data_IF_121667481430
#
_entry.id   IF_121667481430
#
_cell.length_a   1.000
_cell.length_b   1.000
_cell.length_c   1.000
_cell.angle_alpha   90.00
_cell.angle_beta   90.00
_cell.angle_gamma   90.00
#
_symmetry.space_group_name_H-M   'P 1'
#
loop_
_entity.id
_entity.type
_entity.pdbx_description
1 polymer ?
#
# COMPACT_ATOMS: atom_id res chain seq x y z
N UNK A 1 -2.14 6.80 -20.16
CA UNK A 1 -3.33 6.21 -19.82
C UNK A 1 -4.07 4.88 -19.82
N UNK A 2 -4.42 4.19 -18.92
CA UNK A 2 -4.01 2.46 -19.16
C UNK A 2 -5.83 2.22 -19.63
N UNK A 3 -6.48 1.67 -19.69
CA UNK A 3 -7.50 1.10 -21.06
C UNK A 3 -8.48 0.26 -19.43
N UNK A 4 -9.43 0.68 -18.88
CA UNK A 4 -10.13 0.05 -17.99
C UNK A 4 -10.18 -1.59 -18.22
N UNK A 5 -10.00 -2.68 -17.43
CA UNK A 5 -10.77 -3.30 -17.47
C UNK A 5 -11.82 -3.54 -17.39
N UNK A 6 -12.43 -4.58 -18.13
CA UNK A 6 -14.06 -4.50 -17.84
C UNK A 6 -14.34 -5.14 -16.62
N UNK A 7 -15.60 -4.68 -16.22
CA UNK A 7 -16.09 -5.54 -14.83
C UNK A 7 -15.94 -6.87 -15.62
N UNK A 8 -16.01 -7.61 -14.51
CA UNK A 8 -16.56 -9.08 -14.71
C UNK A 8 -17.77 -9.33 -14.81
N UNK A 9 -18.44 -9.19 -16.08
CA UNK A 9 -19.29 -9.67 -16.30
C UNK A 9 -19.56 -11.01 -17.44
N UNK A 10 -20.16 -12.03 -16.40
CA UNK A 10 -19.59 -13.46 -17.34
C UNK A 10 -20.00 -13.40 -18.60
N UNK A 11 -18.68 -13.98 -19.11
CA UNK A 11 -18.87 -14.14 -20.37
C UNK A 11 -17.35 -13.69 -21.21
N UNK A 12 -16.58 -12.41 -20.80
CA UNK A 12 -16.42 -11.61 -21.68
C UNK A 12 -14.97 -10.78 -20.57
N UNK A 13 -14.63 -11.66 -20.07
CA UNK A 13 -13.24 -11.23 -18.78
C UNK A 13 -12.42 -10.82 -19.49
N UNK A 14 -11.79 -10.20 -21.01
CA UNK A 14 -10.78 -9.80 -21.74
C UNK A 14 -10.60 -8.73 -22.66
N UNK A 15 -11.93 -8.01 -23.13
CA UNK A 15 -12.32 -6.95 -23.69
C UNK A 15 -12.36 -5.36 -22.99
N UNK A 16 -11.43 -4.61 -22.70
CA UNK A 16 -12.12 -3.65 -22.58
C UNK A 16 -12.83 -3.21 -23.55
N UNK A 17 -13.63 -1.66 -23.17
CA UNK A 17 -14.25 -0.32 -23.80
C UNK A 17 -13.53 -0.03 -24.99
N UNK A 18 -12.12 -0.21 -24.91
CA UNK A 18 -11.45 0.69 -25.85
C UNK A 18 -10.99 2.33 -25.53
N UNK A 19 -12.24 2.41 -24.53
CA UNK A 19 -12.15 4.17 -23.93
C UNK A 19 -10.55 3.83 -23.07
N UNK A 20 -9.57 4.84 -23.65
CA UNK A 20 -8.84 5.43 -22.42
C UNK A 20 -9.41 5.97 -21.10
N UNK A 21 -9.27 5.38 -20.06
CA UNK A 21 -9.77 6.13 -18.69
C UNK A 21 -8.40 6.66 -17.77
N UNK A 22 -8.85 8.21 -17.55
CA UNK A 22 -7.77 8.67 -16.44
C UNK A 22 -8.52 9.34 -15.46
N UNK A 23 -8.51 9.09 -14.16
CA UNK A 23 -9.59 9.68 -12.86
C UNK A 23 -8.63 9.97 -11.90
N UNK A 24 -8.63 11.00 -11.38
CA UNK A 24 -8.12 10.68 -10.06
C UNK A 24 -8.88 12.12 -9.04
N UNK A 25 -9.20 12.05 -7.76
CA UNK A 25 -9.91 12.96 -6.87
C UNK A 25 -8.88 14.25 -6.73
N UNK A 26 -9.03 15.83 -6.96
CA UNK A 26 -8.51 16.23 -6.58
C UNK A 26 -8.60 16.53 -5.35
N UNK A 27 -7.32 17.10 -4.50
CA UNK A 27 -7.56 17.92 -2.92
C UNK A 27 -8.72 18.05 -2.74
N UNK A 28 -9.06 19.19 -3.05
CA UNK A 28 -10.66 20.01 -3.08
C UNK A 28 -11.81 18.99 -3.27
N UNK A 29 -11.60 18.09 -4.11
CA UNK A 29 -12.85 16.76 -4.10
C UNK A 29 -12.64 16.08 -2.97
N UNK A 30 -11.69 15.51 -2.61
CA UNK A 30 -11.85 14.97 -1.39
C UNK A 30 -11.68 15.74 0.09
N UNK A 31 -11.19 16.74 0.27
CA UNK A 31 -11.89 17.88 1.34
C UNK A 31 -13.86 17.95 1.07
N UNK A 32 -14.07 18.07 -0.01
CA UNK A 32 -15.10 18.10 0.01
C UNK A 32 -16.20 16.89 0.52
N UNK A 33 -15.62 15.83 0.14
CA UNK A 33 -16.17 14.31 -0.11
C UNK A 33 -16.32 14.48 1.76
N UNK A 34 -14.81 14.83 1.89
CA UNK A 34 -15.14 14.64 3.86
C UNK A 34 -15.69 15.28 4.79
N UNK A 35 -16.40 15.97 4.07
CA UNK A 35 -17.10 17.34 4.96
C UNK A 35 -18.05 16.78 4.59
N UNK A 36 -18.83 16.66 3.36
CA UNK A 36 -20.10 15.82 3.53
C UNK A 36 -20.05 14.97 4.15
N UNK A 37 -19.26 13.64 4.52
CA UNK A 37 -19.71 12.84 5.30
C UNK A 37 -19.81 12.86 6.76
N UNK A 38 -18.60 14.05 7.14
CA UNK A 38 -18.82 14.41 8.52
C UNK A 38 -20.24 15.03 8.56
N UNK A 39 -21.06 16.02 8.14
CA UNK A 39 -22.24 16.39 8.27
C UNK A 39 -23.23 15.04 8.28
N UNK A 40 -22.92 14.01 8.04
CA UNK A 40 -24.04 12.88 8.60
C UNK A 40 -23.35 11.57 9.23
N UNK A 41 -22.43 12.13 10.08
CA UNK A 41 -21.62 11.57 10.80
C UNK A 41 -20.54 10.47 10.51
N UNK A 42 -20.24 10.39 8.93
CA UNK A 42 -19.33 9.40 8.73
C UNK A 42 -17.84 9.21 8.68
N UNK A 43 -17.13 8.77 9.34
CA UNK A 43 -15.70 9.06 9.47
C UNK A 43 -15.57 8.09 8.32
N UNK A 44 -14.42 9.17 7.14
CA UNK A 44 -14.01 8.38 6.18
C UNK A 44 -12.16 7.72 6.43
N UNK A 45 -12.15 6.94 6.64
CA UNK A 45 -10.45 5.99 6.95
C UNK A 45 -10.11 5.81 5.21
N UNK A 46 -9.03 6.22 4.95
CA UNK A 46 -8.20 6.14 3.80
C UNK A 46 -7.14 4.75 4.11
N UNK A 47 -7.46 4.58 2.84
CA UNK A 47 -6.33 3.21 2.90
C UNK A 47 -4.93 3.28 1.98
N UNK A 48 -3.91 3.42 2.31
CA UNK A 48 -3.20 3.77 1.46
C UNK A 48 -2.32 2.09 1.73
N UNK A 49 -2.05 1.34 0.73
CA UNK A 49 -1.49 0.04 0.23
C UNK A 49 -0.27 -0.10 0.48
N UNK A 50 0.29 -0.68 1.76
CA UNK A 50 1.78 -1.45 1.83
C UNK A 50 1.88 -2.74 2.16
N UNK A 51 3.16 -3.30 2.55
CA UNK A 51 4.13 -3.42 1.43
C UNK A 51 3.54 -3.97 0.28
N UNK A 52 2.52 -4.74 -0.11
CA UNK A 52 1.73 -5.46 -1.24
C UNK A 52 1.06 -4.52 -2.04
N UNK A 53 0.13 -5.01 -3.29
CA UNK A 53 -0.36 -4.31 -4.17
C UNK A 53 0.15 -2.41 -4.34
N UNK A 54 1.10 -2.33 -4.32
CA UNK A 54 1.81 -1.39 -4.80
C UNK A 54 2.06 -1.26 -6.05
N UNK A 55 1.66 -1.90 -7.07
CA UNK A 55 2.05 -1.85 -8.30
C UNK A 55 1.61 -0.76 -9.10
N UNK A 56 1.03 -0.12 -9.04
CA UNK A 56 0.64 1.08 -9.85
C UNK A 56 1.77 2.16 -9.05
N UNK A 57 1.97 2.94 -8.12
CA UNK A 57 2.96 3.09 -7.22
C UNK A 57 4.03 3.37 -7.80
N UNK A 58 4.93 1.72 -7.87
CA UNK A 58 6.06 1.39 -8.29
C UNK A 58 6.07 1.24 -9.85
N UNK A 59 5.01 0.86 -10.46
CA UNK A 59 5.35 1.73 -11.88
C UNK A 59 5.25 3.01 -12.14
N UNK A 60 4.97 4.20 -11.52
CA UNK A 60 4.80 5.58 -11.24
C UNK A 60 6.67 5.92 -10.87
N UNK A 61 6.71 5.57 -10.03
CA UNK A 61 8.01 5.36 -9.12
C UNK A 61 8.92 4.14 -8.90
N UNK A 62 9.39 3.56 -9.62
CA UNK A 62 10.13 2.45 -10.23
C UNK A 62 11.42 1.92 -9.38
N UNK A 63 11.78 3.10 -8.66
CA UNK A 63 13.20 3.46 -7.54
C UNK A 63 12.61 3.15 -6.09
N UNK A 64 11.16 2.66 -5.82
CA UNK A 64 10.56 2.40 -4.47
C UNK A 64 10.38 0.83 -4.03
N UNK A 65 10.56 0.01 -5.37
CA UNK A 65 10.27 -1.25 -5.65
C UNK A 65 11.92 -2.00 -5.75
N UNK A 66 11.82 -3.13 -5.57
CA UNK A 66 12.68 -3.78 -5.41
C UNK A 66 14.01 -4.17 -7.00
N UNK A 67 14.31 -2.76 -7.18
CA UNK A 67 15.04 -2.82 -8.17
C UNK A 67 16.13 -3.49 -8.97
N UNK A 68 16.68 -3.87 -7.93
CA UNK A 68 18.32 -5.07 -7.76
C UNK A 68 18.10 -6.43 -7.89
N UNK A 69 16.43 -6.58 -8.16
CA UNK A 69 16.14 -7.76 -8.94
C UNK A 69 16.48 -8.12 -10.44
N UNK A 70 16.96 -9.17 -10.84
CA UNK A 70 16.82 -9.40 -12.30
C UNK A 70 15.92 -9.53 -12.90
N UNK A 71 15.88 -8.87 -14.54
CA UNK A 71 14.30 -8.24 -14.88
C UNK A 71 13.38 -7.50 -14.36
N UNK A 72 13.77 -6.63 -13.50
CA UNK A 72 12.84 -5.68 -12.93
C UNK A 72 12.24 -4.47 -13.80
N UNK A 73 11.11 -5.07 -14.04
CA UNK A 73 9.84 -4.50 -15.15
C UNK A 73 8.42 -3.81 -14.58
N UNK A 74 8.78 -2.89 -13.57
CA UNK A 74 7.24 -2.49 -13.30
C UNK A 74 6.26 -2.09 -14.26
N UNK A 75 5.33 -2.38 -13.97
CA UNK A 75 4.35 -2.21 -15.49
C UNK A 75 2.91 -2.18 -14.55
N UNK A 76 1.84 -0.94 -14.98
CA UNK A 76 0.45 -1.45 -14.55
C UNK A 76 -0.29 -2.54 -15.13
N UNK A 77 -0.77 -3.14 -13.96
CA UNK A 77 -1.62 -4.14 -14.07
C UNK A 77 -2.78 -3.94 -15.01
N UNK A 78 -3.07 -5.05 -16.12
CA UNK A 78 -4.21 -5.22 -16.79
C UNK A 78 -5.36 -6.17 -16.20
N UNK A 79 -4.77 -6.71 -15.61
CA UNK A 79 -5.23 -8.27 -14.88
C UNK A 79 -5.94 -7.86 -13.31
N UNK A 80 -7.07 -8.52 -12.97
CA UNK A 80 -7.56 -8.87 -11.36
C UNK A 80 -6.20 -9.90 -10.88
N UNK A 81 -5.98 -9.80 -9.94
CA UNK A 81 -5.25 -10.39 -9.09
C UNK A 81 -3.77 -10.05 -7.98
N UNK A 82 -3.57 -10.98 -7.40
CA UNK A 82 -2.20 -10.62 -6.74
C UNK A 82 -0.94 -10.21 -7.53
N UNK A 83 -0.70 -9.11 -7.30
CA UNK A 83 0.39 -8.38 -7.87
C UNK A 83 1.85 -8.67 -7.92
N UNK A 84 2.88 -9.58 -7.87
CA UNK A 84 4.21 -9.23 -7.82
C UNK A 84 5.20 -8.56 -7.13
N UNK A 85 4.42 -6.75 -7.18
CA UNK A 85 5.44 -5.72 -7.20
C UNK A 85 4.79 -5.29 -5.70
N UNK A 86 5.98 -5.59 -4.91
CA UNK A 86 6.07 -5.20 -3.40
C UNK A 86 6.83 -3.87 -3.03
N UNK A 87 6.73 -2.70 -2.50
CA UNK A 87 7.62 -1.38 -2.09
C UNK A 87 8.81 -2.08 -1.43
N UNK A 88 9.90 -2.18 -1.77
CA UNK A 88 11.11 -1.96 -1.20
C UNK A 88 11.25 -1.86 0.29
N UNK A 89 12.29 -2.42 1.36
CA UNK A 89 12.25 -2.18 2.34
C UNK A 89 13.11 -1.19 2.93
N UNK A 90 13.17 0.19 2.17
CA UNK A 90 14.69 0.71 2.40
C UNK A 90 14.46 2.49 2.79
N UNK A 91 14.92 2.81 3.32
CA UNK A 91 14.66 4.24 4.00
C UNK A 91 14.64 5.27 2.71
N UNK A 92 14.38 5.49 1.47
CA UNK A 92 13.97 6.16 0.55
C UNK A 92 12.53 5.57 0.32
N UNK A 93 11.96 4.39 0.54
CA UNK A 93 10.60 4.06 0.28
C UNK A 93 10.13 4.68 1.20
N UNK A 94 10.24 4.39 2.50
CA UNK A 94 10.12 4.76 3.76
C UNK A 94 9.42 6.25 3.84
N UNK A 95 11.07 7.10 3.30
CA UNK A 95 10.58 8.57 3.00
C UNK A 95 9.82 9.29 2.11
N UNK A 96 8.92 7.93 1.10
CA UNK A 96 8.42 8.37 -0.36
C UNK A 96 6.67 8.16 0.90
N UNK A 97 6.96 6.97 1.05
CA UNK A 97 5.50 6.37 2.39
C UNK A 97 5.02 7.35 3.15
N UNK A 98 6.37 8.06 3.81
CA UNK A 98 6.11 9.53 4.47
C UNK A 98 5.81 10.97 4.11
N UNK A 99 6.05 11.03 2.84
CA UNK A 99 5.22 12.35 2.31
C UNK A 99 3.79 12.09 2.21
N UNK A 100 3.67 10.85 1.50
CA UNK A 100 2.37 10.61 1.21
C UNK A 100 1.34 10.77 2.45
N UNK A 101 1.80 9.92 3.49
CA UNK A 101 1.36 10.14 4.68
C UNK A 101 0.91 11.45 5.22
N UNK A 102 2.02 12.17 4.95
CA UNK A 102 1.74 13.92 5.19
C UNK A 102 0.45 14.51 4.09
N UNK A 103 0.62 14.33 3.03
CA UNK A 103 -0.67 14.65 2.08
C UNK A 103 -1.77 14.14 2.83
N UNK A 104 -2.03 12.73 2.96
CA UNK A 104 -3.41 12.21 3.51
C UNK A 104 -3.73 12.39 4.94
N UNK A 105 -3.12 12.57 6.11
CA UNK A 105 -3.34 12.90 7.22
C UNK A 105 -3.71 14.58 6.89
N UNK A 106 -3.66 14.99 6.51
CA UNK A 106 -4.04 16.90 6.21
C UNK A 106 -5.41 16.77 5.40
N UNK A 107 -5.94 15.40 4.42
CA UNK A 107 -6.99 15.18 3.80
C UNK A 107 -8.06 14.64 4.47
N UNK A 108 -7.75 14.51 5.72
CA UNK A 108 -8.17 13.43 6.26
C UNK A 108 -7.68 13.24 7.87
N UNK A 109 -8.26 15.14 7.85
CA UNK A 109 -7.87 14.84 9.72
C UNK A 109 -8.99 15.11 10.67
N UNK A 110 -9.89 14.04 10.21
CA UNK A 110 -11.53 13.58 11.30
C UNK A 110 -11.03 12.00 11.63
N UNK A 111 -10.25 11.49 10.61
CA UNK A 111 -9.78 10.05 10.73
C UNK A 111 -8.96 9.68 11.92
N UNK A 112 -9.48 8.77 12.78
CA UNK A 112 -8.22 8.71 14.02
C UNK A 112 -7.23 7.09 13.40
N UNK A 113 -7.65 7.29 12.28
CA UNK A 113 -7.00 5.59 11.51
C UNK A 113 -6.52 6.05 10.24
N UNK A 114 -5.19 5.59 9.82
CA UNK A 114 -4.68 5.53 8.24
C UNK A 114 -5.13 3.36 8.30
N UNK A 115 -5.29 3.01 7.51
CA UNK A 115 -5.98 1.84 6.62
C UNK A 115 -3.93 1.93 5.71
N UNK A 116 -3.65 0.66 6.22
CA UNK A 116 -1.75 0.37 5.59
C UNK A 116 -2.28 -0.32 4.46
N UNK A 117 -3.47 -1.66 3.94
CA UNK A 117 -3.17 -2.73 3.62
C UNK A 117 -2.82 -3.86 4.40
N UNK A 118 -1.91 -3.90 3.74
CA UNK A 118 -0.83 -5.32 4.70
C UNK A 118 -0.90 -6.68 3.87
N UNK A 119 -2.24 -6.82 3.26
CA UNK A 119 -2.78 -7.96 2.83
C UNK A 119 -1.73 -8.34 1.84
N UNK A 120 -2.11 -10.21 1.05
CA UNK A 120 -1.78 -10.80 -0.04
C UNK A 120 -0.23 -9.94 -0.48
N UNK A 121 0.91 -9.72 0.45
CA UNK A 121 2.56 -8.86 -0.14
C UNK A 121 2.81 -10.15 -0.32
N UNK A 122 3.73 -10.59 -1.77
CA UNK A 122 4.47 -11.56 -1.98
C UNK A 122 5.60 -11.22 -1.75
N UNK A 123 6.24 -12.07 -0.94
CA UNK A 123 7.58 -12.32 -0.83
C UNK A 123 8.44 -12.28 -1.62
N UNK A 124 8.29 -12.65 -2.74
CA UNK A 124 9.39 -13.26 -3.71
C UNK A 124 10.59 -12.16 -4.30
N UNK A 125 10.04 -11.21 -4.25
CA UNK A 125 11.00 -9.72 -4.46
C UNK A 125 12.19 -10.12 -3.42
N UNK A 126 11.34 -9.52 -2.27
CA UNK A 126 12.17 -9.57 -1.13
C UNK A 126 13.03 -10.83 -0.94
N UNK A 127 12.43 -11.79 -1.37
CA UNK A 127 13.68 -13.25 -1.33
C UNK A 127 14.76 -12.89 -2.20
N UNK A 128 14.83 -12.23 -3.39
CA UNK A 128 15.49 -12.09 -4.34
C UNK A 128 16.71 -10.64 -4.64
N UNK A 129 16.44 -9.84 -3.66
CA UNK A 129 16.61 -8.54 -3.82
C UNK A 129 17.63 -8.83 -2.78
N UNK A 130 19.38 -8.38 -3.03
CA UNK A 130 19.99 -7.82 -2.52
C UNK A 130 20.07 -6.85 -0.93
N UNK A 131 19.68 -6.47 -1.32
CA UNK A 131 18.87 -5.00 -0.52
C UNK A 131 17.96 -5.27 0.69
N UNK A 132 17.15 -5.83 0.19
CA UNK A 132 16.15 -6.44 1.06
C UNK A 132 16.45 -7.66 1.91
N UNK A 133 17.36 -8.32 1.73
CA UNK A 133 18.46 -9.54 2.66
C UNK A 133 19.44 -8.93 3.36
N UNK A 134 19.90 -7.58 2.86
CA UNK A 134 20.90 -6.85 3.59
C UNK A 134 20.07 -6.08 5.00
N UNK A 135 18.57 -5.58 4.70
CA UNK A 135 18.23 -5.13 5.78
C UNK A 135 17.51 -6.28 6.73
N UNK A 136 17.18 -7.36 6.26
CA UNK A 136 16.88 -8.56 7.11
C UNK A 136 18.16 -8.72 7.75
N UNK A 137 19.24 -8.65 7.46
CA UNK A 137 21.03 -9.21 8.03
C UNK A 137 20.85 -7.73 9.33
N UNK A 138 20.40 -6.89 8.88
CA UNK A 138 20.80 -5.79 9.86
C UNK A 138 19.81 -5.63 11.15
N UNK A 139 18.81 -6.26 10.70
CA UNK A 139 17.70 -6.18 11.74
C UNK A 139 17.90 -7.07 12.39
N UNK A 140 18.43 -8.49 12.19
CA UNK A 140 18.22 -9.59 12.73
C UNK A 140 17.06 -10.46 12.27
N UNK A 141 16.46 -10.04 11.53
CA UNK A 141 15.09 -10.80 10.90
C UNK A 141 15.57 -12.05 10.21
N UNK A 142 14.76 -13.17 10.60
CA UNK A 142 14.64 -14.50 9.79
C UNK A 142 14.04 -15.13 8.86
N UNK A 143 13.21 -14.26 8.72
CA UNK A 143 12.32 -14.53 7.59
C UNK A 143 11.63 -13.47 6.71
N UNK A 144 10.85 -13.26 5.66
CA UNK A 144 10.37 -11.94 4.62
C UNK A 144 9.11 -11.89 5.82
N UNK A 145 8.24 -12.46 6.48
CA UNK A 145 7.37 -12.37 7.57
C UNK A 145 7.74 -11.58 8.45
N UNK A 146 8.89 -11.64 9.14
CA UNK A 146 9.37 -10.58 9.97
C UNK A 146 9.72 -9.27 9.13
N UNK A 147 10.25 -9.79 8.13
CA UNK A 147 10.58 -8.22 6.99
C UNK A 147 9.60 -7.31 6.74
N UNK A 148 8.28 -8.44 6.95
CA UNK A 148 6.52 -7.62 6.76
C UNK A 148 6.44 -6.93 8.08
N UNK A 149 6.79 -7.48 8.92
CA UNK A 149 6.50 -6.74 10.75
C UNK A 149 7.21 -5.77 10.55
N UNK A 150 8.42 -6.05 10.12
CA UNK A 150 9.29 -5.03 10.21
C UNK A 150 8.27 -3.79 9.56
N UNK A 151 8.53 -4.01 8.41
CA UNK A 151 8.20 -2.51 7.52
C UNK A 151 6.40 -2.11 7.64
N UNK A 152 5.65 -3.11 8.39
CA UNK A 152 4.51 -2.71 9.30
C UNK A 152 5.14 -1.66 10.27
N UNK A 153 5.48 -2.05 11.23
CA UNK A 153 6.10 -1.41 12.25
C UNK A 153 6.89 -0.09 11.87
N UNK A 154 7.60 0.27 10.71
CA UNK A 154 8.06 1.46 10.42
C UNK A 154 7.02 2.73 10.13
N UNK A 155 5.79 1.85 9.19
CA UNK A 155 4.42 3.09 8.76
C UNK A 155 4.19 3.21 9.67
N UNK A 156 3.93 2.53 10.96
CA UNK A 156 3.10 2.47 11.83
C UNK A 156 3.72 3.57 12.95
N UNK A 157 5.16 3.41 12.81
CA UNK A 157 5.81 4.75 13.44
C UNK A 157 5.69 6.17 12.91
N UNK A 158 5.51 5.87 11.75
CA UNK A 158 5.24 7.15 10.45
C UNK A 158 3.53 7.72 11.10
N UNK A 159 2.80 6.93 11.13
CA UNK A 159 1.28 7.58 11.13
C UNK A 159 1.17 8.12 12.81
N UNK A 160 1.59 7.00 13.76
CA UNK A 160 1.88 7.27 14.72
C UNK A 160 2.18 8.71 15.31
N UNK A 161 3.26 9.10 14.03
CA UNK A 161 3.92 10.51 14.63
C UNK A 161 3.16 11.74 14.44
N UNK A 162 2.39 11.12 13.52
CA UNK A 162 0.64 12.33 12.91
C UNK A 162 -0.39 12.29 14.04
N UNK A 163 -0.34 11.38 15.51
CA UNK A 163 -1.48 11.44 16.38
C UNK A 163 -2.97 9.91 15.79
N UNK A 164 -2.01 9.71 14.29
CA UNK A 164 -3.56 8.64 14.76
C UNK A 164 -2.54 7.34 14.54
N UNK A 165 -3.12 6.14 15.07
CA UNK A 165 -2.94 4.80 14.48
C UNK A 165 -3.10 4.02 13.76
N UNK A 166 -2.70 2.82 13.01
CA UNK A 166 -2.92 1.89 11.91
C UNK A 166 -4.18 1.44 12.37
N UNK A 167 -4.80 0.87 10.84
CA UNK A 167 -5.29 -0.31 10.07
C UNK A 167 -5.11 -1.03 9.66
N UNK A 168 -4.94 -2.71 9.26
CA UNK A 168 -4.59 -3.09 8.98
C UNK A 168 -5.34 -4.68 8.69
N UNK A 169 -5.50 -5.22 7.22
CA UNK A 169 -5.88 -6.68 7.15
C UNK A 169 -5.25 -7.68 8.01
N UNK A 170 -5.98 -8.67 8.76
CA UNK A 170 -5.28 -9.42 9.45
C UNK A 170 -4.28 -10.05 9.29
N UNK A 171 -3.22 -10.00 7.90
CA UNK A 171 -2.26 -10.38 7.64
C UNK A 171 -0.60 -9.48 8.19
N UNK A 172 -1.28 -8.55 8.57
CA UNK A 172 -0.25 -7.71 8.94
C UNK A 172 0.30 -7.93 10.37
N UNK A 173 -0.44 -9.27 11.39
CA UNK A 173 -0.14 -10.12 12.28
C UNK A 173 1.30 -10.83 12.07
N UNK A 174 1.06 -11.47 10.60
CA UNK A 174 2.62 -11.94 10.63
C UNK A 174 3.80 -11.56 11.04
N UNK A 175 4.47 -12.58 11.58
CA UNK A 175 6.19 -12.34 12.55
C UNK A 175 6.12 -11.31 12.97
N UNK A 176 4.61 -10.63 13.61
CA UNK A 176 5.01 -10.13 14.71
C UNK A 176 3.90 -8.66 14.80
N UNK A 177 2.91 -9.14 15.76
CA UNK A 177 2.13 -8.01 15.81
C UNK A 177 2.57 -6.56 16.38
N UNK A 178 2.29 -5.11 16.08
CA UNK A 178 2.15 -3.83 16.72
C UNK A 178 0.76 -4.02 18.08
N UNK A 179 1.54 -3.51 19.33
CA UNK A 179 0.40 -3.64 20.11
C UNK A 179 -0.91 -2.30 20.01
N UNK A 180 -0.72 -1.47 19.01
CA UNK A 180 -1.47 0.10 19.04
C UNK A 180 -1.80 -0.32 17.49
N UNK A 181 -1.90 -1.13 16.24
CA UNK A 181 -2.02 -1.75 15.49
C UNK A 181 -3.84 -2.38 15.30
N UNK A 182 -4.89 -1.93 14.80
CA UNK A 182 -6.21 -2.54 14.75
C UNK A 182 -6.19 -3.45 13.44
N UNK A 183 -6.67 -4.57 13.68
CA UNK A 183 -6.84 -5.43 12.61
C UNK A 183 -8.04 -5.52 12.08
N UNK A 184 -8.28 -5.54 10.73
CA UNK A 184 -9.53 -5.88 9.77
C UNK A 184 -9.71 -7.22 9.81
N UNK A 185 -10.23 -7.83 9.88
CA UNK A 185 -10.52 -9.74 9.99
C UNK A 185 -11.27 -9.53 8.33
N UNK A 186 -10.90 -10.60 7.83
CA UNK A 186 -11.61 -11.06 6.54
C UNK A 186 -11.24 -12.59 6.11
N UNK A 187 -10.22 -13.49 6.50
CA UNK A 187 -10.13 -14.78 6.77
C UNK A 187 -11.02 -15.57 7.91
#
# INVERSE_FOLDING_TARGET
GATRPESPIPGNRNKGDGKPFTFFYTQKEVKELVDYAKRRHITIVPEIETPGHAAAAITAYPEFGNKDIPGYKPRVATRWGILPFTFSPTEPTFKFIDGILEEVCQLFPDSPYIHIGGDEAPKQQWKNSPQAQEVMKKNGLKNEQELQSYFVHRVEKLVNARGKQIIGWDEIREGGLSKTATLMVWH
#
